data_IF_012301148516
#
_entry.id   IF_012301148516
#
_cell.length_a   1.000
_cell.length_b   1.000
_cell.length_c   1.000
_cell.angle_alpha   90.00
_cell.angle_beta   90.00
_cell.angle_gamma   90.00
#
_symmetry.space_group_name_H-M   'P 1'
#
loop_
_entity.id
_entity.type
_entity.pdbx_description
1 polymer ?
#
# COMPACT_ATOMS: atom_id res chain seq x y z
N UNK A 1 -46.30 -0.83 -2.10
CA UNK A 1 -45.35 -0.14 -1.96
C UNK A 1 -45.66 1.41 -1.93
N UNK A 2 -45.78 2.80 -1.24
CA UNK A 2 -45.69 3.60 -1.27
C UNK A 2 -44.24 4.51 -1.63
N UNK A 3 -44.21 5.25 -2.93
CA UNK A 3 -42.82 5.43 -3.65
C UNK A 3 -41.68 5.86 -2.43
N UNK A 4 -40.33 5.19 -2.46
CA UNK A 4 -39.44 5.59 -1.43
C UNK A 4 -38.71 6.66 -2.68
N UNK A 5 -39.23 8.09 -2.30
CA UNK A 5 -38.61 9.11 -2.31
C UNK A 5 -37.15 8.43 -1.93
N UNK A 6 -35.91 8.94 -3.04
CA UNK A 6 -34.69 8.90 -2.73
C UNK A 6 -34.02 10.11 -2.36
N UNK A 7 -33.43 9.72 -0.68
CA UNK A 7 -32.91 11.04 -0.20
C UNK A 7 -32.01 11.92 -1.00
N UNK A 8 -32.34 12.74 -1.63
CA UNK A 8 -31.44 14.37 -2.34
C UNK A 8 -31.07 14.91 -1.33
N UNK A 9 -29.44 14.84 -1.65
CA UNK A 9 -28.46 15.58 -1.04
C UNK A 9 -28.40 16.86 -1.63
N UNK A 10 -28.55 18.15 -0.92
CA UNK A 10 -28.94 19.56 -1.15
C UNK A 10 -28.21 20.42 -0.77
N UNK A 11 -27.24 19.65 0.23
CA UNK A 11 -25.82 20.87 0.92
C UNK A 11 -24.80 21.14 -0.27
N UNK A 12 -24.61 22.36 -0.72
CA UNK A 12 -23.39 23.24 -2.29
C UNK A 12 -22.53 23.08 -1.50
N UNK A 13 -21.53 23.09 -0.08
CA UNK A 13 -20.87 23.28 0.36
C UNK A 13 -20.20 21.63 0.72
N UNK A 14 -18.57 21.95 1.19
CA UNK A 14 -17.69 20.63 1.36
C UNK A 14 -18.39 20.05 2.94
N UNK A 15 -18.94 21.18 4.17
CA UNK A 15 -19.09 21.00 5.15
C UNK A 15 -20.82 21.83 5.67
N UNK A 16 -21.62 20.84 5.80
CA UNK A 16 -23.15 21.89 6.04
C UNK A 16 -22.82 23.33 6.88
N UNK A 17 -23.58 24.56 7.22
CA UNK A 17 -23.08 25.58 7.73
C UNK A 17 -23.81 25.32 9.20
N UNK A 18 -25.40 23.88 9.21
CA UNK A 18 -25.49 24.13 10.38
C UNK A 18 -24.22 23.32 11.46
N UNK A 19 -23.53 22.50 10.85
CA UNK A 19 -22.24 21.02 11.20
C UNK A 19 -21.39 22.42 11.61
N UNK A 20 -20.58 23.29 10.56
CA UNK A 20 -20.01 24.20 10.58
C UNK A 20 -20.00 25.27 12.41
N UNK A 21 -21.14 25.70 12.22
CA UNK A 21 -21.62 26.52 13.62
C UNK A 21 -21.38 25.76 14.82
N UNK A 22 -22.01 24.01 14.69
CA UNK A 22 -21.74 23.38 15.96
C UNK A 22 -20.29 22.92 16.44
N UNK A 23 -19.54 23.00 15.33
CA UNK A 23 -18.27 22.51 15.85
C UNK A 23 -17.49 23.96 15.80
N UNK A 24 -18.02 24.99 15.31
CA UNK A 24 -17.49 26.28 16.57
C UNK A 24 -17.20 26.13 17.93
N UNK A 25 -18.99 26.10 18.19
CA UNK A 25 -19.03 25.83 19.78
C UNK A 25 -18.08 24.85 20.32
N UNK A 26 -18.45 23.81 19.74
CA UNK A 26 -17.71 23.03 20.44
C UNK A 26 -15.90 22.72 20.64
N UNK A 27 -16.04 23.97 20.08
CA UNK A 27 -14.11 23.78 19.54
C UNK A 27 -13.42 22.67 19.55
N UNK A 28 -14.42 21.97 18.07
CA UNK A 28 -13.74 20.70 17.60
C UNK A 28 -13.59 21.12 16.29
N UNK A 29 -12.88 22.29 15.79
CA UNK A 29 -12.44 22.76 14.40
C UNK A 29 -10.58 22.44 14.10
N UNK A 30 -10.55 21.72 13.13
CA UNK A 30 -9.38 21.34 12.97
C UNK A 30 -8.31 22.58 12.61
N UNK A 31 -7.24 22.91 12.46
CA UNK A 31 -6.31 23.72 12.47
C UNK A 31 -6.48 24.39 10.57
N UNK A 32 -6.52 23.38 10.06
CA UNK A 32 -6.55 23.83 8.41
C UNK A 32 -8.44 24.06 8.22
N UNK A 33 -9.41 24.09 8.68
CA UNK A 33 -10.41 24.72 8.88
C UNK A 33 -10.98 25.84 9.05
N UNK A 34 -9.62 26.33 9.92
CA UNK A 34 -10.29 27.86 10.96
C UNK A 34 -9.96 28.71 9.46
N UNK A 35 -10.82 29.98 9.54
CA UNK A 35 -10.14 31.20 8.91
C UNK A 35 -9.07 31.69 9.35
N UNK A 36 -8.39 32.36 7.90
CA UNK A 36 -6.99 33.37 8.49
C UNK A 36 -7.12 34.42 9.61
N UNK A 37 -6.17 34.48 10.41
CA UNK A 37 -6.07 35.04 11.67
C UNK A 37 -7.78 35.11 12.61
N UNK A 38 -7.90 33.55 12.79
CA UNK A 38 -8.99 33.32 13.83
C UNK A 38 -8.21 31.98 14.27
N UNK A 39 -7.15 31.86 14.57
CA UNK A 39 -6.34 30.66 14.90
C UNK A 39 -6.40 31.18 17.04
N UNK A 40 -6.86 31.57 17.44
CA UNK A 40 -7.33 31.91 19.07
C UNK A 40 -8.96 31.09 19.49
N UNK A 41 -8.41 31.82 21.18
CA UNK A 41 -9.56 31.04 22.04
C UNK A 41 -10.87 31.07 21.23
N UNK A 42 -11.13 31.60 20.02
CA UNK A 42 -12.99 31.72 19.49
C UNK A 42 -12.81 31.19 17.85
N UNK A 43 -12.17 29.82 17.56
CA UNK A 43 -11.62 29.80 16.49
C UNK A 43 -13.49 29.78 15.49
N UNK A 44 -13.22 30.62 14.34
CA UNK A 44 -14.24 30.41 12.91
C UNK A 44 -14.08 29.53 12.29
N UNK A 45 -15.19 28.78 11.75
CA UNK A 45 -15.13 27.88 10.45
C UNK A 45 -14.36 29.02 9.07
N UNK A 46 -13.91 28.17 8.01
CA UNK A 46 -14.35 28.99 6.83
C UNK A 46 -14.61 28.42 6.14
N UNK A 47 -15.89 28.70 5.38
CA UNK A 47 -16.79 27.90 4.49
C UNK A 47 -15.85 27.04 3.77
N UNK A 48 -15.07 27.63 2.81
CA UNK A 48 -14.49 27.43 1.63
C UNK A 48 -12.85 25.83 2.27
N UNK A 49 -12.80 25.64 3.78
CA UNK A 49 -11.64 24.78 4.16
C UNK A 49 -12.57 23.88 4.80
N UNK A 50 -13.49 23.71 5.60
CA UNK A 50 -14.10 22.86 6.15
C UNK A 50 -15.02 22.20 6.01
N UNK A 51 -14.49 20.69 5.80
CA UNK A 51 -15.26 19.10 5.72
C UNK A 51 -15.97 18.47 6.59
N UNK A 52 -17.15 18.77 5.91
CA UNK A 52 -17.98 17.44 6.16
C UNK A 52 -17.74 16.34 7.06
N UNK A 53 -17.44 16.38 8.54
CA UNK A 53 -16.83 15.59 9.26
C UNK A 53 -17.56 14.34 9.22
N UNK A 54 -16.66 13.40 9.23
CA UNK A 54 -17.51 11.22 8.88
C UNK A 54 -18.55 11.12 10.44
N UNK A 55 -19.88 11.02 10.21
CA UNK A 55 -20.38 11.27 11.68
C UNK A 55 -20.43 9.61 11.91
N UNK A 56 -19.64 9.36 12.94
CA UNK A 56 -19.42 8.07 13.83
C UNK A 56 -20.73 7.84 14.51
N UNK A 57 -21.61 6.55 14.89
CA UNK A 57 -22.38 6.32 15.89
C UNK A 57 -21.74 6.43 17.51
N UNK A 58 -22.41 7.12 18.26
CA UNK A 58 -21.89 7.79 19.58
C UNK A 58 -20.71 7.24 20.35
N UNK A 59 -20.35 5.86 20.05
CA UNK A 59 -19.27 5.22 20.61
C UNK A 59 -17.65 5.45 20.05
N UNK A 60 -16.97 6.87 20.37
CA UNK A 60 -15.42 6.70 20.46
C UNK A 60 -15.22 7.54 19.29
N UNK A 61 -15.04 9.06 19.95
CA UNK A 61 -15.07 10.53 19.56
C UNK A 61 -13.75 11.08 20.45
N UNK A 62 -12.47 10.22 20.33
CA UNK A 62 -11.36 11.04 20.82
C UNK A 62 -10.54 10.85 19.40
N UNK A 63 -10.13 12.01 19.26
CA UNK A 63 -9.21 11.97 18.25
C UNK A 63 -7.31 11.62 18.43
N UNK A 64 -7.04 10.22 18.89
CA UNK A 64 -6.01 9.85 18.76
C UNK A 64 -5.15 8.83 17.51
N UNK A 65 -3.70 8.69 18.09
CA UNK A 65 -3.14 8.66 16.62
C UNK A 65 -3.73 8.36 15.90
N UNK A 66 -2.89 8.14 14.73
CA UNK A 66 -3.85 7.24 13.69
C UNK A 66 -4.08 5.33 13.85
N UNK A 67 -5.35 4.69 14.16
CA UNK A 67 -5.42 3.39 13.75
C UNK A 67 -5.22 3.18 12.76
N UNK A 68 -4.49 2.11 12.32
CA UNK A 68 -3.88 1.32 11.27
C UNK A 68 -5.34 0.27 10.65
N UNK A 69 -5.80 -0.09 11.79
CA UNK A 69 -6.82 -0.93 12.17
C UNK A 69 -8.11 -0.27 10.73
N UNK A 70 -8.48 0.59 11.67
CA UNK A 70 -9.42 1.84 11.27
C UNK A 70 -9.08 1.84 9.62
N UNK A 71 -7.73 2.58 9.24
CA UNK A 71 -7.66 3.16 7.87
C UNK A 71 -7.94 1.63 6.64
N UNK A 72 -7.00 0.54 7.56
CA UNK A 72 -7.70 -0.63 6.38
C UNK A 72 -8.83 -1.19 6.28
N UNK A 73 -9.82 -0.96 7.40
CA UNK A 73 -11.16 -1.17 6.94
C UNK A 73 -11.85 -0.31 5.97
N UNK A 74 -11.17 1.03 6.65
CA UNK A 74 -11.67 2.14 5.68
C UNK A 74 -11.33 1.97 4.10
N UNK A 75 -10.17 1.66 3.69
CA UNK A 75 -9.41 0.89 2.15
C UNK A 75 -10.53 -0.13 1.60
N UNK A 76 -10.56 -1.46 2.40
CA UNK A 76 -11.49 -2.50 2.02
C UNK A 76 -13.21 -2.22 1.86
N UNK A 77 -13.30 -1.05 2.71
CA UNK A 77 -14.84 -0.69 2.16
C UNK A 77 -15.12 0.03 1.01
N UNK A 78 -13.95 0.53 0.91
CA UNK A 78 -13.64 1.81 -0.67
C UNK A 78 -13.50 0.82 -1.67
N UNK A 79 -12.31 0.12 -1.69
CA UNK A 79 -12.68 -1.54 -2.60
C UNK A 79 -14.04 -2.24 -2.80
N UNK A 80 -14.31 -2.33 -1.89
CA UNK A 80 -16.01 -3.16 -1.95
C UNK A 80 -17.09 -2.22 -2.43
N UNK A 81 -17.11 -0.92 -2.52
CA UNK A 81 -17.82 0.10 -3.09
C UNK A 81 -17.42 -0.09 -4.57
N UNK A 82 -16.53 0.46 -4.99
CA UNK A 82 -16.19 0.41 -6.12
C UNK A 82 -16.44 -0.42 -6.80
N UNK A 83 -15.91 -1.70 -6.39
CA UNK A 83 -16.32 -3.12 -7.21
C UNK A 83 -17.85 -3.69 -7.31
N UNK A 84 -18.27 -3.00 -6.22
CA UNK A 84 -20.01 -3.22 -6.31
C UNK A 84 -20.71 -2.13 -7.66
N UNK A 85 -19.84 -0.45 -7.74
CA UNK A 85 -20.01 -0.09 -8.58
C UNK A 85 -19.84 -0.67 -10.20
N UNK A 86 -18.37 -0.89 -10.41
CA UNK A 86 -18.40 -2.01 -11.52
C UNK A 86 -19.18 -2.77 -12.04
N UNK A 87 -19.47 -3.67 -11.11
CA UNK A 87 -20.58 -4.98 -10.95
C UNK A 87 -21.70 -4.16 -11.76
N UNK A 88 -22.57 -3.19 -11.10
CA UNK A 88 -23.67 -2.77 -11.66
C UNK A 88 -23.53 -1.81 -12.76
N UNK A 89 -22.41 -0.87 -13.05
CA UNK A 89 -21.92 0.08 -13.99
C UNK A 89 -22.34 -0.50 -15.62
N UNK A 90 -23.49 0.37 -16.70
CA UNK A 90 -23.17 0.32 -17.78
C UNK A 90 -21.95 1.22 -17.92
N UNK A 91 -20.89 0.62 -18.53
CA UNK A 91 -19.68 1.04 -19.31
C UNK A 91 -18.16 1.02 -19.41
N UNK A 92 -17.61 1.37 -20.01
CA UNK A 92 -16.39 1.25 -20.03
C UNK A 92 -15.50 1.77 -18.43
N UNK A 93 -15.37 1.50 -18.19
CA UNK A 93 -14.23 1.45 -16.37
C UNK A 93 -13.19 1.58 -17.02
N UNK A 94 -12.59 3.02 -17.50
CA UNK A 94 -11.29 3.03 -17.88
C UNK A 94 -9.70 2.36 -16.35
N UNK A 95 -10.46 3.12 -15.57
CA UNK A 95 -9.50 2.80 -14.11
C UNK A 95 -9.71 1.37 -13.83
N UNK A 96 -10.57 0.94 -13.93
CA UNK A 96 -11.30 -0.75 -13.25
C UNK A 96 -10.22 -1.82 -13.44
N UNK A 97 -9.14 -1.76 -14.22
CA UNK A 97 -7.96 -2.68 -14.40
C UNK A 97 -7.25 -1.79 -13.30
N UNK A 98 -6.68 -0.96 -13.58
CA UNK A 98 -5.59 -0.61 -12.48
C UNK A 98 -6.32 -0.39 -10.81
N UNK A 99 -7.47 -0.27 -10.85
CA UNK A 99 -8.01 -0.30 -8.90
C UNK A 99 -8.04 -2.14 -8.58
N UNK A 100 -8.88 -2.55 -9.75
CA UNK A 100 -8.74 -4.13 -9.33
C UNK A 100 -6.90 -4.80 -9.20
N UNK A 101 -6.00 -4.39 -9.44
CA UNK A 101 -4.50 -4.70 -9.72
C UNK A 101 -4.01 -3.66 -8.05
N UNK A 102 -4.73 -2.77 -7.61
CA UNK A 102 -4.41 -2.12 -6.35
C UNK A 102 -5.28 -2.66 -5.18
N UNK A 103 -6.29 -3.12 -5.64
CA UNK A 103 -7.05 -4.51 -4.53
C UNK A 103 -6.02 -5.45 -4.04
N UNK A 104 -5.66 -5.75 -5.91
CA UNK A 104 -4.87 -7.58 -5.39
C UNK A 104 -3.55 -7.68 -4.42
N UNK A 105 -2.79 -6.16 -4.66
CA UNK A 105 -1.69 -5.83 -4.50
C UNK A 105 -2.04 -5.49 -2.21
N UNK A 106 -2.75 -4.56 -2.64
CA UNK A 106 -3.35 -4.93 -0.87
C UNK A 106 -3.67 -5.70 -0.52
N UNK A 107 -3.94 -6.55 -1.09
CA UNK A 107 -4.49 -8.38 -0.53
C UNK A 107 -3.43 -9.05 -1.04
N UNK A 108 -2.38 -9.49 -1.35
CA UNK A 108 -1.73 -9.67 -1.56
C UNK A 108 -1.41 -11.18 -1.17
N UNK A 109 -1.34 -12.30 -1.33
CA UNK A 109 -1.90 -13.84 -0.93
C UNK A 109 -3.29 -13.92 -0.69
N UNK A 110 -3.92 -13.57 -0.26
CA UNK A 110 -5.38 -13.85 -0.03
C UNK A 110 -6.09 -14.64 -1.26
N UNK A 111 -6.69 -15.77 -0.67
CA UNK A 111 -7.09 -16.55 -1.81
C UNK A 111 -8.37 -15.61 -1.92
N UNK A 112 -9.27 -15.12 -1.10
CA UNK A 112 -10.39 -14.64 -1.71
C UNK A 112 -10.06 -13.49 -2.78
N UNK A 113 -9.37 -12.71 -2.48
CA UNK A 113 -9.13 -11.40 -3.59
C UNK A 113 -8.27 -11.89 -4.69
N UNK A 114 -7.42 -13.23 -4.90
CA UNK A 114 -7.03 -14.03 -6.60
C UNK A 114 -7.93 -14.26 -6.85
N UNK A 115 -9.49 -15.23 -5.82
CA UNK A 115 -10.45 -15.80 -6.62
C UNK A 115 -11.02 -14.75 -7.60
N UNK A 116 -11.93 -13.64 -6.45
CA UNK A 116 -12.82 -12.55 -7.20
C UNK A 116 -12.04 -11.53 -8.63
N UNK A 117 -10.73 -11.48 -8.22
CA UNK A 117 -10.10 -11.21 -9.45
C UNK A 117 -10.05 -12.27 -11.02
N UNK A 118 -9.96 -13.44 -10.67
CA UNK A 118 -9.67 -14.39 -11.81
C UNK A 118 -11.05 -14.52 -12.40
N UNK A 119 -12.41 -13.96 -11.91
CA UNK A 119 -14.04 -13.93 -12.11
C UNK A 119 -13.91 -13.25 -13.00
N UNK A 120 -12.71 -11.29 -13.25
CA UNK A 120 -12.84 -10.88 -14.58
C UNK A 120 -12.94 -11.56 -15.46
N UNK A 121 -13.08 -9.91 -16.22
CA UNK A 121 -13.27 -10.60 -17.82
C UNK A 121 -11.97 -10.57 -18.66
N UNK A 122 -11.31 -11.48 -19.18
CA UNK A 122 -10.06 -11.96 -19.49
C UNK A 122 -9.24 -10.58 -20.35
N UNK A 123 -10.14 -9.80 -20.58
CA UNK A 123 -10.12 -8.26 -21.47
C UNK A 123 -9.37 -7.44 -20.48
N UNK A 124 -10.32 -7.43 -19.22
CA UNK A 124 -9.69 -6.77 -18.31
C UNK A 124 -8.25 -7.38 -17.32
N UNK A 125 -8.71 -8.36 -16.99
CA UNK A 125 -7.03 -9.41 -16.56
C UNK A 125 -6.04 -9.24 -17.56
N UNK A 126 -6.06 -9.05 -19.22
CA UNK A 126 -5.08 -8.78 -20.20
C UNK A 126 -4.68 -7.39 -20.02
N UNK A 127 -5.49 -6.30 -18.88
CA UNK A 127 -4.38 -4.73 -19.29
C UNK A 127 -3.03 -4.75 -18.52
N UNK A 128 -2.21 -4.03 -18.57
CA UNK A 128 -1.02 -3.98 -18.10
C UNK A 128 -1.09 -4.20 -16.33
N UNK A 129 -2.04 -2.99 -15.88
CA UNK A 129 -2.17 -2.95 -14.25
C UNK A 129 -2.42 -4.40 -13.58
N UNK A 130 -3.31 -4.80 -14.15
CA UNK A 130 -3.90 -6.14 -13.47
C UNK A 130 -2.83 -7.30 -13.83
N UNK A 131 -2.29 -7.24 -15.04
CA UNK A 131 -1.26 -8.93 -15.39
C UNK A 131 -0.32 -7.94 -14.36
N UNK A 132 0.20 -7.40 -13.94
CA UNK A 132 1.48 -7.09 -13.38
C UNK A 132 1.16 -7.31 -12.13
N UNK A 133 -0.05 -6.87 -11.90
CA UNK A 133 -0.36 -7.47 -10.15
C UNK A 133 -0.44 -8.63 -9.44
N UNK A 134 -1.15 -9.70 -10.75
CA UNK A 134 -1.49 -11.17 -10.52
C UNK A 134 -0.07 -11.94 -10.98
N UNK A 135 1.11 -10.58 -11.96
CA UNK A 135 2.23 -11.71 -11.53
C UNK A 135 3.03 -11.21 -10.02
N UNK A 136 2.75 -10.83 -9.65
CA UNK A 136 3.32 -9.94 -8.25
C UNK A 136 2.50 -10.92 -7.35
N UNK A 137 1.42 -10.61 -7.36
CA UNK A 137 0.54 -12.35 -6.10
C UNK A 137 1.46 -13.77 -6.78
N UNK A 138 1.25 -14.44 -7.81
CA UNK A 138 1.71 -15.06 -8.36
C UNK A 138 3.33 -15.78 -7.62
N UNK A 139 4.09 -14.60 -7.76
CA UNK A 139 5.79 -14.69 -7.34
C UNK A 139 5.62 -14.78 -5.55
N UNK A 140 4.71 -14.30 -4.77
CA UNK A 140 4.60 -13.81 -3.60
C UNK A 140 4.27 -15.46 -3.32
N UNK A 141 3.46 -15.73 -3.81
CA UNK A 141 2.48 -17.42 -3.16
C UNK A 141 3.44 -18.92 -3.75
N UNK A 142 4.09 -18.32 -4.72
CA UNK A 142 5.23 -19.21 -4.44
C UNK A 142 6.40 -19.53 -4.08
N UNK A 143 6.44 -18.14 -3.35
CA UNK A 143 7.90 -17.95 -2.78
C UNK A 143 9.26 -17.48 -3.81
N UNK A 144 8.76 -17.24 -4.81
CA UNK A 144 10.09 -16.84 -5.80
C UNK A 144 10.37 -15.13 -5.32
N UNK A 145 11.25 -15.31 -4.62
CA UNK A 145 11.91 -14.00 -4.13
C UNK A 145 12.33 -13.05 -4.95
N UNK A 146 13.24 -14.05 -5.60
CA UNK A 146 14.06 -13.11 -7.03
C UNK A 146 13.14 -12.20 -7.60
N UNK A 147 11.81 -13.01 -8.39
CA UNK A 147 10.88 -12.81 -9.02
C UNK A 147 9.94 -11.77 -8.18
N UNK A 148 9.68 -11.57 -7.26
CA UNK A 148 8.89 -10.70 -6.88
C UNK A 148 9.85 -9.86 -6.48
N UNK A 149 10.95 -9.49 -5.77
CA UNK A 149 11.70 -8.22 -5.53
C UNK A 149 11.53 -7.49 -6.96
N UNK A 150 12.01 -8.23 -8.30
CA UNK A 150 12.22 -7.72 -9.21
C UNK A 150 11.08 -6.84 -9.91
N UNK A 151 9.87 -7.71 -9.33
CA UNK A 151 8.54 -7.21 -10.13
C UNK A 151 7.97 -6.08 -9.49
N UNK A 152 8.30 -5.92 -8.07
CA UNK A 152 8.68 -4.98 -6.68
C UNK A 152 9.13 -3.57 -7.35
N UNK A 153 10.21 -3.32 -7.76
CA UNK A 153 10.63 -2.42 -8.08
C UNK A 153 10.33 -1.48 -9.43
N UNK A 154 9.24 -2.57 -10.10
CA UNK A 154 8.87 -1.99 -11.46
C UNK A 154 7.49 -1.33 -11.40
N UNK A 155 6.81 -1.10 -10.13
CA UNK A 155 5.45 -1.14 -9.77
C UNK A 155 5.48 0.76 -9.55
N UNK A 156 4.06 0.95 -9.99
CA UNK A 156 4.27 2.60 -9.63
C UNK A 156 3.91 3.08 -7.93
N UNK A 157 4.15 4.31 -7.81
CA UNK A 157 4.12 4.51 -6.23
C UNK A 157 2.53 4.17 -5.35
N UNK A 158 2.15 4.18 -6.17
CA UNK A 158 0.55 4.28 -5.54
C UNK A 158 0.63 2.24 -5.15
N UNK A 159 0.93 1.55 -6.72
CA UNK A 159 1.34 0.22 -6.15
C UNK A 159 1.98 -0.06 -5.59
N UNK A 160 3.20 0.26 -5.48
CA UNK A 160 4.44 0.20 -4.13
C UNK A 160 3.93 0.01 -2.64
N UNK A 161 3.22 1.38 -2.19
CA UNK A 161 2.49 2.00 -1.46
C UNK A 161 1.00 0.63 -0.60
N UNK A 162 0.68 0.01 -1.81
CA UNK A 162 -0.30 -0.89 -1.71
C UNK A 162 0.28 -2.39 -1.29
N UNK A 163 1.33 -2.77 -1.91
CA UNK A 163 2.11 -3.82 -1.70
C UNK A 163 3.23 -3.72 -0.06
N UNK A 164 2.85 -2.35 0.51
CA UNK A 164 4.36 -2.34 1.29
C UNK A 164 3.98 -2.69 2.47
N UNK A 165 2.61 -3.32 3.09
CA UNK A 165 2.95 -3.85 4.43
C UNK A 165 3.08 -5.49 4.17
N UNK A 166 3.13 -6.05 2.92
CA UNK A 166 3.84 -7.41 2.56
C UNK A 166 5.20 -7.83 2.75
N UNK A 167 5.85 -6.75 2.56
CA UNK A 167 6.99 -6.36 2.11
C UNK A 167 8.35 -7.13 3.37
N UNK A 168 7.89 -6.97 4.34
CA UNK A 168 8.26 -7.35 6.05
C UNK A 168 7.92 -9.15 5.50
N UNK A 169 6.79 -9.50 5.39
CA UNK A 169 6.86 -10.66 5.74
C UNK A 169 7.62 -11.47 4.34
N UNK A 170 7.40 -11.07 3.17
CA UNK A 170 8.35 -11.93 2.04
C UNK A 170 9.73 -11.23 2.43
N UNK A 171 10.24 -10.64 2.63
CA UNK A 171 11.68 -10.60 3.54
C UNK A 171 12.07 -11.77 4.30
N UNK A 172 11.34 -12.08 5.39
CA UNK A 172 11.09 -12.96 6.36
C UNK A 172 11.28 -14.28 5.88
N UNK A 173 9.90 -14.65 5.28
CA UNK A 173 10.18 -15.64 4.42
C UNK A 173 11.41 -16.16 3.47
N UNK A 174 11.52 -15.51 2.31
CA UNK A 174 13.10 -15.17 1.84
C UNK A 174 14.31 -15.97 2.92
N UNK A 175 14.35 -15.37 4.07
CA UNK A 175 15.41 -16.00 5.18
C UNK A 175 15.35 -17.04 5.80
N UNK A 176 13.85 -17.59 6.13
CA UNK A 176 13.91 -18.67 6.03
C UNK A 176 14.29 -19.88 5.09
N UNK A 177 13.71 -19.65 4.08
CA UNK A 177 14.23 -20.29 2.83
C UNK A 177 15.70 -20.40 2.24
N UNK A 178 16.03 -19.05 2.91
CA UNK A 178 17.82 -19.38 2.72
C UNK A 178 18.51 -20.07 3.41
N UNK A 179 18.05 -20.06 4.81
CA UNK A 179 18.47 -20.76 6.35
C UNK A 179 18.24 -21.89 6.02
N UNK A 180 16.89 -22.57 5.74
CA UNK A 180 16.15 -24.57 5.47
C UNK A 180 17.81 -25.06 4.60
N UNK A 181 17.98 -24.04 3.19
CA UNK A 181 18.83 -24.51 2.39
C UNK A 181 20.13 -24.27 2.56
N UNK A 182 20.31 -23.23 3.55
CA UNK A 182 22.10 -22.97 3.93
C UNK A 182 22.57 -23.63 4.79
N UNK A 183 22.12 -23.59 5.82
CA UNK A 183 22.41 -23.70 7.23
C UNK A 183 23.21 -25.03 7.26
N UNK A 184 24.05 -25.09 7.31
CA UNK A 184 25.21 -26.63 7.63
C UNK A 184 26.04 -26.03 8.49
N UNK A 185 26.46 -27.05 9.69
CA UNK A 185 27.46 -27.36 11.13
C UNK A 185 28.12 -26.35 11.11
N UNK A 186 29.14 -26.54 10.03
CA UNK A 186 30.20 -25.23 9.77
C UNK A 186 29.48 -23.96 9.16
N UNK A 187 28.93 -23.86 8.77
CA UNK A 187 28.29 -22.44 8.50
C UNK A 187 28.84 -22.23 6.77
N UNK A 188 27.61 -21.46 6.05
CA UNK A 188 27.82 -20.99 4.78
C UNK A 188 27.41 -19.63 4.74
N UNK A 189 28.80 -18.86 4.42
CA UNK A 189 28.43 -17.15 4.18
C UNK A 189 28.08 -17.13 3.02
N UNK A 190 26.91 -15.78 2.92
CA UNK A 190 26.69 -15.27 1.68
C UNK A 190 27.13 -13.64 1.82
N UNK A 191 27.38 -12.78 0.52
CA UNK A 191 27.90 -11.67 0.45
C UNK A 191 26.16 -11.10 0.90
N UNK A 192 26.56 -9.71 1.61
CA UNK A 192 25.63 -8.89 2.23
C UNK A 192 25.03 -8.33 0.83
N UNK A 193 25.47 -7.69 0.29
CA UNK A 193 25.65 -6.89 -1.18
C UNK A 193 24.25 -8.39 -1.58
N UNK A 194 24.65 -9.17 -2.10
CA UNK A 194 23.40 -10.41 -2.94
C UNK A 194 22.69 -10.36 -1.75
N UNK A 195 22.01 -10.12 -0.92
CA UNK A 195 20.93 -10.36 0.24
C UNK A 195 19.81 -8.57 -0.34
N UNK A 196 20.74 -7.70 -0.57
CA UNK A 196 20.52 -6.39 -0.45
C UNK A 196 19.63 -6.62 -2.00
N UNK A 197 20.64 -6.59 -3.43
CA UNK A 197 20.07 -7.35 -4.27
C UNK A 197 18.92 -7.83 -4.21
N UNK A 198 19.15 -9.17 -3.36
CA UNK A 198 18.04 -9.99 -3.47
C UNK A 198 16.77 -10.01 -3.10
N UNK A 199 16.73 -8.87 -2.01
CA UNK A 199 15.72 -8.47 -1.14
C UNK A 199 15.08 -7.24 -1.31
N UNK A 200 15.70 -6.51 -2.12
CA UNK A 200 15.96 -5.04 -2.54
C UNK A 200 15.68 -3.90 -1.09
N UNK A 201 17.03 -4.30 -0.56
CA UNK A 201 17.05 -3.50 0.94
C UNK A 201 17.80 -2.40 0.44
N UNK A 202 17.59 -1.10 1.38
CA UNK A 202 18.02 0.01 0.64
C UNK A 202 19.87 0.16 0.97
N UNK A 203 20.30 -1.18 1.65
CA UNK A 203 21.86 -1.16 1.86
C UNK A 203 21.89 -1.94 2.82
N UNK A 204 23.21 -1.85 2.90
CA UNK A 204 24.27 -3.06 3.79
C UNK A 204 23.81 -3.38 5.20
N UNK A 205 23.49 -1.90 5.74
CA UNK A 205 23.35 -1.44 6.97
C UNK A 205 22.37 -2.52 7.31
N UNK A 206 20.86 -2.11 6.52
CA UNK A 206 19.70 -2.81 6.44
C UNK A 206 19.66 -4.32 6.22
N UNK A 207 20.33 -4.99 5.45
CA UNK A 207 21.11 -6.00 5.60
C UNK A 207 21.45 -6.75 6.99
N UNK A 208 22.42 -6.19 7.35
CA UNK A 208 22.75 -6.32 8.65
C UNK A 208 22.01 -6.54 9.74
N UNK A 209 21.05 -5.79 10.17
CA UNK A 209 20.30 -5.50 10.97
C UNK A 209 18.88 -6.21 10.65
N UNK A 210 18.75 -6.78 9.74
CA UNK A 210 17.76 -7.78 9.37
C UNK A 210 18.01 -9.08 9.52
N UNK A 211 19.39 -9.24 9.18
CA UNK A 211 19.80 -10.79 8.95
C UNK A 211 20.29 -10.96 10.91
N UNK A 212 20.53 -10.18 11.67
CA UNK A 212 21.12 -10.30 13.36
C UNK A 212 19.64 -10.20 13.59
N UNK A 213 18.31 -9.92 13.45
CA UNK A 213 17.36 -9.66 13.72
C UNK A 213 16.30 -10.93 13.14
N UNK A 214 16.96 -12.00 13.07
CA UNK A 214 16.68 -13.20 12.81
C UNK A 214 17.68 -14.26 13.12
N UNK A 215 18.86 -13.97 13.77
CA UNK A 215 19.47 -14.82 14.68
C UNK A 215 20.63 -15.03 13.90
N UNK A 216 21.09 -14.51 12.82
CA UNK A 216 21.90 -14.95 11.73
C UNK A 216 23.24 -13.89 12.02
N UNK A 217 24.88 -15.07 12.25
CA UNK A 217 25.64 -14.54 12.54
C UNK A 217 26.39 -13.83 11.72
N UNK A 218 27.18 -12.57 11.51
CA UNK A 218 27.77 -12.00 10.71
C UNK A 218 28.87 -12.27 10.76
N UNK A 219 29.68 -12.55 9.34
CA UNK A 219 31.23 -13.02 8.95
C UNK A 219 31.84 -11.46 8.68
N UNK A 220 32.45 -10.95 9.43
CA UNK A 220 33.09 -10.04 9.35
C UNK A 220 32.04 -8.31 9.16
N UNK A 221 32.49 -7.86 8.05
CA UNK A 221 31.60 -6.50 7.77
C UNK A 221 30.21 -6.82 6.38
N UNK A 222 31.07 -7.90 5.72
CA UNK A 222 30.47 -8.07 4.59
C UNK A 222 29.44 -9.22 3.89
N UNK A 223 29.81 -10.25 5.14
CA UNK A 223 29.55 -11.22 5.04
C UNK A 223 27.96 -12.10 5.91
N UNK A 224 27.08 -12.52 5.55
CA UNK A 224 26.11 -13.24 6.69
C UNK A 224 26.31 -14.64 6.84
N UNK A 225 26.71 -15.53 7.97
CA UNK A 225 26.59 -16.91 7.52
C UNK A 225 25.20 -17.82 8.13
N UNK A 226 24.91 -19.15 7.50
CA UNK A 226 24.07 -19.44 7.72
C UNK A 226 24.41 -20.32 8.14
N UNK A 227 24.36 -20.36 9.90
CA UNK A 227 24.37 -21.87 10.46
C UNK A 227 23.34 -22.58 10.86
N UNK A 228 23.52 -23.63 11.53
CA UNK A 228 22.38 -24.78 11.92
C UNK A 228 22.25 -24.09 13.07
N UNK A 229 20.74 -24.18 13.42
CA UNK A 229 19.92 -23.86 15.25
C UNK A 229 19.77 -22.44 14.92
N UNK A 230 20.49 -21.38 14.09
CA UNK A 230 20.17 -20.24 14.93
C UNK A 230 19.76 -19.00 14.50
N UNK A 231 18.70 -19.76 12.82
CA UNK A 231 17.83 -18.92 12.58
C UNK A 231 16.29 -18.68 13.10
N UNK A 232 16.01 -17.60 13.72
CA UNK A 232 14.85 -17.53 14.12
C UNK A 232 13.56 -16.75 13.67
N UNK A 233 12.52 -16.55 13.99
CA UNK A 233 11.46 -15.95 13.88
C UNK A 233 10.86 -15.25 14.76
N UNK A 234 11.33 -14.29 15.74
CA UNK A 234 11.25 -13.86 17.09
C UNK A 234 10.44 -12.41 16.72
N UNK A 235 8.89 -12.02 17.13
CA UNK A 235 8.80 -10.78 16.93
C UNK A 235 7.68 -10.58 15.27
N UNK A 236 7.38 -8.98 15.01
CA UNK A 236 6.60 -8.49 14.42
C UNK A 236 7.91 -8.51 12.96
N UNK A 237 7.35 -8.50 11.75
CA UNK A 237 8.55 -9.08 10.76
C UNK A 237 8.89 -6.76 10.31
N UNK A 238 10.06 -6.84 10.36
CA UNK A 238 10.76 -5.45 9.96
C UNK A 238 10.75 -5.19 8.34
N UNK A 239 9.87 -3.76 8.15
CA UNK A 239 9.77 -3.53 6.72
C UNK A 239 11.07 -2.85 6.45
N UNK A 240 12.09 -2.08 7.08
CA UNK A 240 12.91 -1.40 6.62
C UNK A 240 12.15 0.01 7.01
N UNK A 241 12.95 0.77 6.21
CA UNK A 241 12.53 1.97 5.30
C UNK A 241 12.16 2.08 3.92
N UNK A 242 12.01 0.89 3.53
CA UNK A 242 11.50 0.84 1.86
C UNK A 242 11.87 1.42 1.00
N UNK A 243 12.75 2.71 1.18
CA UNK A 243 12.68 3.69 0.26
C UNK A 243 13.20 3.48 -1.21
N UNK A 244 13.97 2.84 -1.33
CA UNK A 244 13.74 1.73 -3.19
C UNK A 244 12.42 1.46 -3.62
N UNK A 245 12.01 0.66 -2.93
CA UNK A 245 10.79 0.01 -2.94
C UNK A 245 9.26 0.53 -2.98
N UNK A 246 9.07 1.87 -2.69
CA UNK A 246 8.60 3.12 -2.37
C UNK A 246 8.64 4.75 -2.08
N UNK A 247 9.35 4.83 -1.10
CA UNK A 247 9.90 6.65 -1.06
C UNK A 247 10.32 7.01 -2.65
N UNK A 248 11.66 6.56 -3.41
CA UNK A 248 12.23 6.63 -4.23
C UNK A 248 11.54 7.21 -5.20
N UNK A 249 9.96 6.78 -5.69
CA UNK A 249 8.80 6.33 -6.63
C UNK A 249 8.31 7.53 -6.55
N UNK A 250 8.23 8.28 -5.64
CA UNK A 250 7.56 9.67 -5.39
C UNK A 250 7.73 10.35 -6.80
N UNK A 251 9.56 10.58 -7.17
CA UNK A 251 10.39 11.15 -7.60
C UNK A 251 10.07 12.41 -7.55
N UNK A 252 9.84 13.15 -6.71
CA UNK A 252 9.60 14.49 -6.17
C UNK A 252 7.89 15.39 -6.93
N UNK A 253 7.03 14.31 -6.95
CA UNK A 253 5.73 14.49 -7.47
C UNK A 253 5.00 14.72 -5.99
N UNK A 254 4.23 15.54 -6.32
CA UNK A 254 3.02 15.65 -4.95
C UNK A 254 2.40 14.49 -4.64
N UNK A 255 1.89 14.02 -3.63
CA UNK A 255 0.44 13.11 -3.59
C UNK A 255 -0.47 13.21 -4.30
N UNK A 256 -0.73 14.92 -5.28
CA UNK A 256 -2.37 15.27 -5.22
C UNK A 256 -2.14 14.60 -6.87
N UNK A 257 -0.76 14.94 -7.70
CA UNK A 257 0.11 14.38 -8.68
C UNK A 257 -0.17 12.91 -8.86
N UNK A 258 0.22 12.34 -7.85
CA UNK A 258 -0.03 10.58 -7.67
C UNK A 258 -1.14 10.74 -7.81
N UNK A 259 -2.26 10.99 -6.70
CA UNK A 259 -3.48 10.58 -7.02
C UNK A 259 -4.51 10.80 -7.96
N UNK A 260 -4.40 12.07 -8.73
CA UNK A 260 -5.00 12.62 -9.98
C UNK A 260 -4.62 12.51 -10.99
N UNK A 261 -3.28 11.50 -10.92
CA UNK A 261 -2.53 10.94 -12.07
C UNK A 261 -3.34 10.27 -13.02
N UNK A 262 -3.68 9.82 -14.17
CA UNK A 262 -4.53 9.06 -15.09
C UNK A 262 -3.21 8.43 -15.41
N UNK A 263 -2.78 7.46 -14.92
CA UNK A 263 -1.41 6.64 -15.13
C UNK A 263 -1.50 6.45 -16.65
N UNK A 264 -0.68 7.23 -17.58
CA UNK A 264 -0.59 7.00 -18.91
C UNK A 264 -0.30 5.75 -18.81
N UNK A 265 -0.98 4.75 -20.34
CA UNK A 265 -0.01 3.89 -20.21
C UNK A 265 1.25 3.88 -20.86
N UNK A 266 2.67 3.72 -20.20
CA UNK A 266 3.86 3.91 -20.63
C UNK A 266 4.37 2.90 -21.35
N UNK A 267 3.73 3.32 -23.08
CA UNK A 267 4.29 2.95 -24.36
C UNK A 267 5.35 2.84 -24.28
N UNK A 268 5.94 1.56 -23.80
CA UNK A 268 7.23 0.88 -23.80
C UNK A 268 7.90 1.28 -25.29
N UNK A 269 8.15 2.43 -26.19
CA UNK A 269 9.28 2.84 -27.32
C UNK A 269 10.03 1.54 -27.08
N UNK A 270 9.92 0.55 -28.06
CA UNK A 270 10.60 -0.34 -28.32
C UNK A 270 11.64 -0.10 -29.42
N UNK A 271 13.42 0.25 -29.36
CA UNK A 271 14.15 0.82 -29.81
C UNK A 271 13.55 0.06 -32.04
N UNK A 272 13.11 1.21 -33.02
CA UNK A 272 13.50 0.81 -34.17
C UNK A 272 14.88 -0.35 -34.36
N UNK A 273 14.48 -1.51 -34.76
CA UNK A 273 15.49 -2.04 -35.62
C UNK A 273 15.51 -1.46 -36.88
N UNK A 274 16.69 -1.25 -37.26
CA UNK A 274 17.15 -0.60 -38.44
C UNK A 274 17.90 -1.45 -39.14
N UNK A 275 17.09 -1.53 -40.23
CA UNK A 275 17.87 -2.64 -41.39
C UNK A 275 18.71 -2.23 -42.01
#
# INVERSE_FOLDING_TARGET
MPGCELPVATCPDMCPAAERAQREKERRLHRFEVAPGCLGDRPRADPQRAVKEYSRPAAGTARGPVDPGLLQAQVQEGFGSLRRCYARGAGPHPRQAAFQGLFLLYNLGSVEALHEVLQLPATLRACPPLRTALAVDAAFREGNTARLFRLLRTLSYLASCAVHGHVAHARRGALARLARALSTPKGQTLPLDFLVHLLALDGPKEARDLCQAHGLPLDGEEGVMFLRGLYREEGLPHAGTCNLLVDSKLRGRTLEEVVMAEEEDEVVDRPESQA
#
